data_IF_933680628952
#
_entry.id   IF_933680628952
#
_cell.length_a   1.000
_cell.length_b   1.000
_cell.length_c   1.000
_cell.angle_alpha   90.00
_cell.angle_beta   90.00
_cell.angle_gamma   90.00
#
_symmetry.space_group_name_H-M   'P 1'
#
loop_
_entity.id
_entity.type
_entity.pdbx_description
1 polymer ?
#
# COMPACT_ATOMS: atom_id res chain seq x y z
N UNK A 1 -12.23 18.28 17.35
CA UNK A 1 -12.42 16.67 16.55
C UNK A 1 -12.34 15.81 17.32
N UNK A 2 -12.96 14.98 16.65
CA UNK A 2 -13.97 14.01 17.19
C UNK A 2 -12.73 12.65 17.74
N UNK A 3 -12.90 11.95 18.75
CA UNK A 3 -11.85 10.47 19.44
C UNK A 3 -11.91 9.52 18.43
N UNK A 4 -13.09 9.54 17.53
CA UNK A 4 -13.56 8.20 16.71
C UNK A 4 -13.78 8.60 15.64
N UNK A 5 -13.22 7.76 14.35
CA UNK A 5 -13.74 8.37 13.38
C UNK A 5 -14.00 7.13 12.37
N UNK A 6 -14.92 6.63 11.45
CA UNK A 6 -15.48 5.82 10.47
C UNK A 6 -15.19 6.02 9.31
N UNK A 7 -14.76 5.29 8.47
CA UNK A 7 -14.47 5.47 6.70
C UNK A 7 -15.85 4.76 6.73
N UNK A 8 -16.44 5.53 5.44
CA UNK A 8 -17.17 4.44 4.95
C UNK A 8 -17.06 4.22 3.94
N UNK A 9 -17.06 2.06 3.18
CA UNK A 9 -15.98 2.43 1.61
C UNK A 9 -16.40 2.98 0.69
N UNK A 10 -17.73 3.47 0.40
CA UNK A 10 -18.49 3.62 -1.00
C UNK A 10 -18.04 5.63 -0.81
N UNK A 11 -17.42 6.11 0.24
CA UNK A 11 -17.14 7.47 0.45
C UNK A 11 -15.42 7.26 0.02
N UNK A 12 -14.42 6.43 0.26
CA UNK A 12 -13.27 6.65 -0.19
C UNK A 12 -12.23 7.31 -1.46
N UNK A 13 -11.48 8.50 -1.24
CA UNK A 13 -10.97 8.85 -2.33
C UNK A 13 -10.32 7.87 -2.77
N UNK A 14 -10.24 7.45 -4.12
CA UNK A 14 -9.57 6.61 -5.08
C UNK A 14 -8.66 7.25 -6.12
N UNK A 15 -7.49 6.45 -6.23
CA UNK A 15 -6.49 6.62 -7.57
C UNK A 15 -6.32 5.98 -8.34
N UNK A 16 -6.28 5.85 -9.72
CA UNK A 16 -6.27 4.95 -10.42
C UNK A 16 -5.60 5.27 -11.92
N UNK A 17 -4.08 4.25 -12.20
CA UNK A 17 -3.22 4.26 -13.09
C UNK A 17 -3.46 2.73 -13.78
N UNK A 18 -2.65 2.36 -14.82
CA UNK A 18 -3.21 1.70 -15.66
C UNK A 18 -2.27 0.36 -14.59
N UNK A 19 -3.50 -0.46 -14.59
CA UNK A 19 -3.24 -1.70 -13.85
C UNK A 19 -3.65 -1.38 -12.15
N UNK A 20 -3.61 -0.57 -11.67
CA UNK A 20 -3.52 -0.35 -10.17
C UNK A 20 -5.08 0.39 -9.82
N UNK A 21 -5.22 0.62 -8.11
CA UNK A 21 -6.14 0.87 -7.91
C UNK A 21 -5.62 1.67 -6.61
N UNK A 22 -5.72 2.59 -6.10
CA UNK A 22 -5.46 3.42 -4.68
C UNK A 22 -6.93 3.63 -4.34
N UNK A 23 -6.96 3.25 -3.06
CA UNK A 23 -8.32 3.92 -2.35
C UNK A 23 -8.30 4.31 -0.65
N UNK A 24 -7.54 5.50 -0.86
CA UNK A 24 -7.49 6.43 1.05
C UNK A 24 -8.52 5.47 1.50
N UNK A 25 -8.43 4.95 2.81
CA UNK A 25 -9.63 4.56 3.36
C UNK A 25 -9.69 5.64 4.75
N UNK A 26 -8.38 6.29 4.74
CA UNK A 26 -8.62 7.79 6.33
C UNK A 26 -7.33 7.46 6.30
N UNK A 27 -7.23 9.24 6.79
CA UNK A 27 -5.94 9.36 7.41
C UNK A 27 -6.05 10.78 8.48
N UNK A 28 -5.41 10.61 9.14
CA UNK A 28 -5.17 11.83 10.17
C UNK A 28 -4.04 12.71 10.06
N UNK A 29 -3.38 13.59 10.95
CA UNK A 29 -2.15 14.49 10.37
C UNK A 29 -0.84 13.15 10.91
N UNK A 30 -1.36 12.10 11.09
CA UNK A 30 -0.03 11.38 11.54
C UNK A 30 -0.15 10.17 11.05
N UNK A 31 -1.19 9.45 10.25
CA UNK A 31 -1.23 8.31 9.88
C UNK A 31 -2.86 8.11 8.57
N UNK A 32 -1.91 7.27 7.62
CA UNK A 32 -2.86 6.94 6.60
C UNK A 32 -3.28 5.43 6.54
N UNK A 33 -4.33 5.54 6.00
CA UNK A 33 -4.38 3.40 5.48
C UNK A 33 -4.60 3.84 4.14
N UNK A 34 -4.56 2.15 3.79
CA UNK A 34 -4.85 2.62 2.35
C UNK A 34 -4.75 1.64 1.52
N UNK A 35 -5.90 1.09 0.57
CA UNK A 35 -6.18 -0.18 0.49
C UNK A 35 -5.85 -0.10 -1.31
N UNK A 36 -4.70 -0.96 -2.21
CA UNK A 36 -4.22 -1.23 -3.17
C UNK A 36 -4.53 -2.52 -3.80
N UNK A 37 -4.89 -2.18 -4.94
CA UNK A 37 -5.13 -3.16 -6.02
C UNK A 37 -4.30 -3.57 -6.86
N UNK A 38 -3.60 -4.55 -7.20
CA UNK A 38 -2.77 -4.55 -8.84
C UNK A 38 -3.08 -5.45 -9.22
N UNK A 39 -3.36 -5.11 -10.56
CA UNK A 39 -3.23 -6.24 -11.87
C UNK A 39 -2.15 -7.03 -11.82
N UNK A 40 -3.01 -8.36 -12.26
CA UNK A 40 -1.42 -9.54 -12.86
C UNK A 40 -0.28 -8.62 -13.52
N UNK A 41 0.82 -9.20 -12.88
CA UNK A 41 2.15 -9.01 -14.03
C UNK A 41 2.09 -7.24 -13.68
N UNK A 42 1.59 -6.27 -13.22
CA UNK A 42 1.86 -5.07 -12.68
C UNK A 42 2.90 -4.89 -11.72
N UNK A 43 3.81 -3.62 -11.84
CA UNK A 43 4.42 -3.14 -10.58
C UNK A 43 3.66 -1.98 -10.62
N UNK A 44 4.36 -1.09 -8.94
CA UNK A 44 3.91 -0.33 -8.92
C UNK A 44 5.29 1.04 -9.24
N UNK A 45 5.11 2.20 -9.28
CA UNK A 45 6.00 3.52 -9.23
C UNK A 45 7.25 2.76 -8.32
N UNK A 46 8.54 3.76 -8.29
CA UNK A 46 9.00 3.59 -7.21
C UNK A 46 8.70 4.93 -6.24
N UNK A 47 8.80 4.64 -5.07
CA UNK A 47 8.51 5.61 -4.13
C UNK A 47 9.54 4.97 -3.28
N UNK A 48 9.87 6.71 -2.57
CA UNK A 48 10.63 7.32 -1.56
C UNK A 48 10.41 8.73 -0.68
N UNK A 49 10.17 8.64 0.77
CA UNK A 49 9.42 9.63 1.14
C UNK A 49 10.14 9.12 2.78
N UNK A 50 9.94 10.50 3.63
CA UNK A 50 9.94 10.26 5.09
C UNK A 50 9.07 9.39 5.60
N UNK A 51 9.33 8.60 6.39
CA UNK A 51 8.41 8.08 7.44
C UNK A 51 8.81 6.58 7.70
N UNK A 52 7.87 5.89 7.96
CA UNK A 52 7.28 4.43 8.06
C UNK A 52 6.17 4.12 7.64
N UNK A 53 6.20 2.60 7.08
CA UNK A 53 4.88 1.75 6.30
C UNK A 53 4.94 0.82 6.77
N UNK A 54 3.42 0.12 7.16
CA UNK A 54 3.20 -1.16 7.22
C UNK A 54 2.63 -1.62 6.06
N UNK A 55 2.87 -2.89 4.90
CA UNK A 55 2.18 -3.70 3.72
C UNK A 55 1.75 -5.22 5.19
N UNK A 56 -0.03 -5.40 4.36
CA UNK A 56 -0.35 -6.09 5.08
C UNK A 56 -0.82 -7.24 3.55
N UNK A 57 -1.04 -7.69 3.13
CA UNK A 57 -0.89 -8.76 1.96
C UNK A 57 -2.38 -8.82 2.65
N UNK A 58 -3.48 -9.12 1.75
CA UNK A 58 -5.01 -9.47 1.77
C UNK A 58 -5.25 -11.01 1.31
N UNK A 59 -4.52 -10.38 -0.09
CA UNK A 59 -4.89 -11.57 -1.26
C UNK A 59 -3.82 -11.69 -2.26
N UNK A 60 -3.65 -12.63 -2.62
CA UNK A 60 -2.66 -13.05 -3.92
C UNK A 60 -1.42 -13.09 -3.31
N UNK A 61 -0.35 -13.22 -3.84
CA UNK A 61 1.59 -12.66 -3.77
C UNK A 61 2.32 -11.30 -4.37
N UNK A 62 2.55 -10.86 -3.69
CA UNK A 62 3.51 -9.54 -4.63
C UNK A 62 4.91 -10.17 -3.90
N UNK A 63 5.41 -9.05 -4.58
CA UNK A 63 6.98 -9.00 -4.39
C UNK A 63 7.32 -7.67 -4.01
N UNK A 64 8.37 -7.20 -2.97
CA UNK A 64 8.52 -5.34 -2.28
C UNK A 64 9.84 -6.05 -2.55
N UNK A 65 10.31 -4.61 -3.42
CA UNK A 65 11.67 -4.20 -3.63
C UNK A 65 11.79 -2.92 -2.46
N UNK A 66 12.66 -3.17 -1.34
CA UNK A 66 13.31 -2.32 -0.39
C UNK A 66 14.66 -1.69 -0.79
N UNK A 67 14.87 -0.76 -1.20
CA UNK A 67 16.29 -0.40 -1.53
C UNK A 67 17.10 -1.50 -2.17
N UNK A 68 17.70 -2.60 -1.88
CA UNK A 68 18.08 -3.11 -2.98
C UNK A 68 18.06 -5.01 -2.75
N UNK A 69 16.88 -4.80 -2.09
CA UNK A 69 16.79 -6.67 -1.29
C UNK A 69 14.76 -6.57 -2.05
N UNK A 70 14.85 -7.81 -2.13
CA UNK A 70 13.31 -7.96 -2.47
C UNK A 70 12.57 -9.00 -1.75
N UNK A 71 11.51 -8.97 -1.29
CA UNK A 71 10.93 -9.89 -0.41
C UNK A 71 9.58 -10.54 -1.03
N UNK A 72 9.69 -11.73 -1.10
CA UNK A 72 8.15 -12.00 -1.37
C UNK A 72 6.98 -12.23 0.03
N UNK A 73 6.16 -11.90 -0.75
CA UNK A 73 4.46 -11.68 0.41
C UNK A 73 3.74 -12.49 -0.07
N UNK A 74 2.86 -13.34 0.65
CA UNK A 74 2.14 -14.25 0.22
C UNK A 74 0.56 -13.45 1.41
N UNK A 75 -0.84 -14.33 1.00
CA UNK A 75 -1.67 -13.21 1.90
C UNK A 75 -1.41 -13.82 3.12
N UNK A 76 -1.46 -12.41 4.27
CA UNK A 76 -1.65 -12.98 5.52
C UNK A 76 -0.21 -12.48 6.19
N UNK A 77 0.76 -11.92 5.17
CA UNK A 77 2.16 -11.90 6.01
C UNK A 77 1.78 -9.92 5.71
N UNK A 78 2.90 -9.21 6.77
CA UNK A 78 3.04 -8.27 6.94
C UNK A 78 4.49 -8.08 6.53
N UNK A 79 5.01 -6.72 6.74
CA UNK A 79 6.09 -6.13 6.20
C UNK A 79 6.48 -4.69 6.56
N UNK A 80 7.10 -4.45 7.25
CA UNK A 80 7.53 -3.04 7.95
C UNK A 80 8.78 -2.40 6.97
N UNK A 81 8.44 -1.00 6.73
CA UNK A 81 9.61 -0.30 6.02
C UNK A 81 9.98 0.76 6.94
N UNK A 82 11.33 1.38 6.34
CA UNK A 82 11.63 2.47 6.40
C UNK A 82 10.98 3.07 5.16
N UNK A 83 10.59 4.75 5.02
CA UNK A 83 9.88 4.72 3.60
C UNK A 83 10.77 5.15 3.28
N UNK A 84 12.12 5.85 3.81
CA UNK A 84 13.44 7.04 2.95
C UNK A 84 13.69 5.94 2.04
N UNK A 85 14.08 4.76 2.38
CA UNK A 85 14.24 3.72 0.97
C UNK A 85 13.01 3.55 -0.28
N UNK A 86 14.06 3.71 -1.70
CA UNK A 86 13.66 3.56 -2.42
C UNK A 86 12.44 2.33 -2.57
N UNK A 87 11.28 2.23 -2.76
CA UNK A 87 10.71 0.99 -2.50
C UNK A 87 9.73 0.92 -3.43
N UNK A 88 8.89 -0.20 -3.80
CA UNK A 88 7.68 -0.43 -5.02
C UNK A 88 6.97 -1.98 -4.85
N UNK A 89 6.22 -2.54 -5.40
CA UNK A 89 5.57 -3.58 -5.04
C UNK A 89 5.29 -3.95 -6.32
N UNK A 90 5.25 -5.29 -6.65
CA UNK A 90 5.17 -6.15 -7.90
C UNK A 90 4.34 -7.25 -8.10
N UNK A 91 2.91 -7.43 -8.33
CA UNK A 91 2.40 -8.47 -8.49
C UNK A 91 2.88 -9.38 -9.63
N UNK A 92 3.48 -10.60 -8.61
CA UNK A 92 4.06 -11.42 -9.46
C UNK A 92 3.18 -12.98 -10.42
N UNK A 93 2.02 -12.70 -9.66
CA UNK A 93 0.65 -13.92 -10.04
C UNK A 93 0.18 -13.47 -10.84
N UNK A 94 -0.88 -14.42 -11.44
CA UNK A 94 -1.95 -13.88 -12.90
C UNK A 94 -3.22 -13.69 -12.17
N UNK A 95 -3.33 -13.24 -11.26
CA UNK A 95 -4.74 -12.67 -10.68
C UNK A 95 -4.64 -11.43 -9.94
N UNK A 96 -4.95 -10.30 -9.78
CA UNK A 96 -5.29 -8.86 -8.87
C UNK A 96 -4.68 -9.94 -7.50
N UNK A 97 -3.57 -8.77 -6.79
CA UNK A 97 -3.30 -8.77 -5.74
C UNK A 97 -3.48 -7.78 -4.44
N UNK A 98 -4.14 -7.76 -3.23
CA UNK A 98 -4.50 -6.57 -3.04
C UNK A 98 -3.82 -6.80 -1.06
N UNK A 99 -3.19 -5.57 -0.85
CA UNK A 99 -2.85 -5.26 0.08
C UNK A 99 -3.38 -3.67 0.86
N UNK A 100 -3.06 -3.96 1.98
CA UNK A 100 -3.13 -2.36 3.09
C UNK A 100 -1.84 -2.34 3.17
N UNK A 101 -1.86 -0.62 3.16
CA UNK A 101 -0.70 0.41 3.91
C UNK A 101 -1.05 0.92 4.81
N UNK A 102 0.01 0.94 6.08
CA UNK A 102 -0.90 1.96 6.75
C UNK A 102 0.78 2.79 6.67
N UNK A 103 0.96 4.18 6.49
CA UNK A 103 2.24 4.75 6.39
C UNK A 103 1.89 6.14 7.85
N UNK A 104 3.41 6.56 8.02
CA UNK A 104 3.76 7.47 9.05
C UNK A 104 4.79 8.17 8.33
N UNK A 105 4.61 9.86 8.48
CA UNK A 105 3.52 10.34 7.91
C UNK A 105 2.26 10.31 6.34
N UNK A 106 1.16 11.09 6.56
CA UNK A 106 0.33 10.90 5.28
C UNK A 106 0.99 11.22 4.62
N UNK A 107 0.83 10.25 3.02
CA UNK A 107 1.75 10.94 2.22
C UNK A 107 0.63 10.47 0.40
N UNK A 108 -0.30 10.01 0.69
CA UNK A 108 -1.52 9.56 -0.02
C UNK A 108 -2.20 11.21 -0.12
N UNK A 109 -2.34 11.98 -1.30
CA UNK A 109 -2.60 13.00 -1.58
C UNK A 109 -2.78 14.57 -0.66
#
# INVERSE_FOLDING_TARGET
>A
MDEVFISKGSETCKSEESGKLFRLLMKSKRIEAVISEIDAGTESEWYEHDGEEIHVLLKGKVEYTIGKNTYKMEAGDALWHRSDLPHRAKNIEQKKAVYLTVGSPPTFM
#
